data_IF_516012213975
#
_entry.id   IF_516012213975
#
_cell.length_a   1.000
_cell.length_b   1.000
_cell.length_c   1.000
_cell.angle_alpha   90.00
_cell.angle_beta   90.00
_cell.angle_gamma   90.00
#
_symmetry.space_group_name_H-M   'P 1'
#
loop_
_entity.id
_entity.type
_entity.pdbx_description
1 polymer ?
#
# COMPACT_ATOMS: atom_id res chain seq x y z
N UNK A 1 -7.22 10.93 8.26
CA UNK A 1 -6.81 12.06 7.45
C UNK A 1 -5.63 10.70 6.13
N UNK A 2 -4.87 9.87 6.92
CA UNK A 2 -3.82 9.30 6.60
C UNK A 2 -4.23 8.51 5.63
N UNK A 3 -5.64 7.42 5.87
CA UNK A 3 -5.77 6.84 4.54
C UNK A 3 -6.89 7.02 3.27
N UNK A 4 -7.60 8.81 3.72
CA UNK A 4 -8.02 9.60 2.37
C UNK A 4 -6.81 10.13 1.81
N UNK A 5 -5.34 10.70 2.21
CA UNK A 5 -4.60 10.80 1.57
C UNK A 5 -4.18 10.32 0.56
N UNK A 6 -3.43 8.98 1.08
CA UNK A 6 -3.19 8.00 0.24
C UNK A 6 -3.83 7.83 -1.21
N UNK A 7 -5.78 7.48 -0.51
CA UNK A 7 -6.86 7.10 -1.57
C UNK A 7 -6.57 7.86 -2.63
N UNK A 8 -6.66 9.35 -2.52
CA UNK A 8 -6.44 10.28 -3.77
C UNK A 8 -5.37 10.66 -4.36
N UNK A 9 -3.87 10.30 -3.51
CA UNK A 9 -2.98 10.13 -4.64
C UNK A 9 -3.04 9.26 -5.69
N UNK A 10 -3.98 8.20 -5.69
CA UNK A 10 -4.42 7.24 -6.28
C UNK A 10 -4.50 7.18 -7.75
N UNK A 11 -5.49 8.25 -8.08
CA UNK A 11 -6.08 8.37 -9.30
C UNK A 11 -5.20 9.47 -10.40
N UNK A 12 -4.31 9.96 -10.23
CA UNK A 12 -3.83 10.90 -11.01
C UNK A 12 -2.78 10.96 -11.21
N UNK A 13 -1.41 10.38 -11.29
CA UNK A 13 -0.28 10.48 -11.75
C UNK A 13 -0.13 9.41 -13.06
N UNK A 14 -0.12 9.86 -14.10
CA UNK A 14 0.01 9.36 -15.22
C UNK A 14 1.15 10.60 -15.68
N UNK A 15 2.42 10.90 -15.37
CA UNK A 15 3.33 12.08 -15.95
C UNK A 15 3.57 11.72 -17.64
N UNK A 16 2.83 12.26 -17.99
CA UNK A 16 3.03 12.47 -19.54
C UNK A 16 3.99 13.53 -19.77
N UNK A 17 5.09 13.64 -19.77
CA UNK A 17 6.24 14.54 -19.81
C UNK A 17 6.28 15.14 -21.16
N UNK A 18 5.30 16.70 -21.30
CA UNK A 18 5.79 17.41 -22.49
C UNK A 18 7.55 18.31 -22.04
N UNK A 19 8.07 18.04 -22.85
CA UNK A 19 9.13 19.17 -22.58
C UNK A 19 9.29 20.36 -21.57
N UNK A 20 10.82 20.07 -20.20
CA UNK A 20 11.73 20.71 -20.39
C UNK A 20 12.22 20.82 -19.06
N UNK A 21 13.70 20.87 -19.35
CA UNK A 21 14.69 21.30 -18.39
C UNK A 21 14.69 20.35 -16.77
N UNK A 22 16.15 20.08 -16.78
CA UNK A 22 16.85 19.18 -16.01
C UNK A 22 16.63 19.54 -14.30
N UNK A 23 15.08 19.47 -13.99
CA UNK A 23 14.62 19.23 -12.65
C UNK A 23 14.63 17.70 -12.08
N UNK A 24 15.62 17.11 -11.23
CA UNK A 24 15.72 15.71 -10.68
C UNK A 24 14.62 15.65 -10.50
N UNK A 25 14.23 13.81 -10.80
CA UNK A 25 13.13 13.79 -10.86
C UNK A 25 12.42 13.91 -9.05
N UNK A 26 13.72 13.55 -8.44
CA UNK A 26 13.23 14.00 -6.65
C UNK A 26 12.12 15.25 -6.72
N UNK A 27 13.00 15.91 -6.83
CA UNK A 27 12.60 17.47 -7.22
C UNK A 27 10.64 17.78 -7.56
N UNK A 28 10.49 17.31 -8.81
CA UNK A 28 9.56 16.89 -9.42
C UNK A 28 8.34 16.36 -8.59
N UNK A 29 8.53 14.72 -8.39
CA UNK A 29 8.15 14.14 -7.47
C UNK A 29 7.79 14.58 -6.40
N UNK A 30 8.66 15.66 -5.59
CA UNK A 30 8.16 16.30 -4.40
C UNK A 30 7.08 17.02 -4.56
N UNK A 31 7.27 18.00 -4.92
CA UNK A 31 6.32 19.42 -5.90
C UNK A 31 4.95 18.63 -6.45
N UNK A 32 4.93 17.66 -6.81
CA UNK A 32 3.71 17.14 -7.28
C UNK A 32 3.13 16.68 -6.12
N UNK A 33 3.61 15.85 -4.78
CA UNK A 33 3.03 15.19 -3.80
C UNK A 33 3.14 16.38 -3.22
N UNK A 34 3.40 17.42 -2.79
CA UNK A 34 3.24 18.59 -2.22
C UNK A 34 1.94 19.07 -2.80
N UNK A 35 1.63 19.54 -4.06
CA UNK A 35 0.89 20.18 -4.15
C UNK A 35 -0.48 19.24 -4.13
N UNK A 36 -0.84 17.89 -4.36
CA UNK A 36 -1.90 17.21 -4.27
C UNK A 36 -2.13 16.99 -2.60
N UNK A 37 -0.69 16.71 -1.71
CA UNK A 37 -1.35 16.84 -0.26
C UNK A 37 -2.30 17.92 0.35
N UNK A 38 -1.68 19.32 -0.12
CA UNK A 38 -2.10 20.40 0.03
C UNK A 38 -3.36 20.80 -0.29
N UNK A 39 -4.01 20.59 -1.22
CA UNK A 39 -5.20 20.14 -2.13
C UNK A 39 -6.17 19.67 -1.21
N UNK A 40 -5.74 18.44 -1.04
CA UNK A 40 -6.66 17.55 0.34
C UNK A 40 -6.86 18.36 1.57
N UNK A 41 -5.73 18.44 2.02
CA UNK A 41 -5.68 18.99 3.54
C UNK A 41 -6.81 20.40 3.69
N UNK A 42 -6.54 21.51 2.49
CA UNK A 42 -7.41 22.71 2.01
C UNK A 42 -8.67 21.99 2.22
N UNK A 43 -9.56 20.93 1.72
CA UNK A 43 -10.70 20.42 1.77
C UNK A 43 -11.24 20.22 3.35
N UNK A 44 -10.26 19.69 4.05
CA UNK A 44 -10.35 19.40 5.56
C UNK A 44 -9.87 20.40 6.92
N UNK A 45 -9.79 21.62 6.07
CA UNK A 45 -9.97 22.67 6.98
C UNK A 45 -8.15 22.33 7.49
N UNK A 46 -7.34 21.71 6.64
CA UNK A 46 -6.13 21.63 7.12
C UNK A 46 -4.67 22.53 6.55
N UNK A 47 -3.69 22.06 6.81
CA UNK A 47 -2.70 22.98 6.20
C UNK A 47 -1.43 22.28 6.24
N UNK A 48 -0.31 21.61 5.44
CA UNK A 48 0.58 21.09 4.94
C UNK A 48 1.91 22.23 5.60
N UNK A 49 2.63 22.08 6.46
CA UNK A 49 3.60 23.04 6.80
C UNK A 49 4.78 22.65 6.27
N UNK A 50 5.02 21.65 5.82
CA UNK A 50 6.43 21.30 4.97
C UNK A 50 6.55 19.78 4.64
N UNK A 51 6.76 19.04 3.60
CA UNK A 51 7.26 18.05 3.66
C UNK A 51 8.92 17.79 2.82
N UNK A 52 9.31 16.41 3.33
CA UNK A 52 10.49 16.39 3.23
C UNK A 52 10.58 14.68 2.49
N UNK A 53 11.63 14.79 1.35
CA UNK A 53 11.72 13.64 0.78
C UNK A 53 13.04 12.79 1.65
N UNK A 54 12.76 12.22 2.36
CA UNK A 54 13.91 11.01 3.34
C UNK A 54 14.48 10.05 2.77
N UNK A 55 13.60 9.10 1.92
CA UNK A 55 14.61 7.66 1.56
C UNK A 55 13.84 7.86 0.10
N UNK A 56 15.10 8.40 -1.25
CA UNK A 56 14.55 7.74 -2.36
C UNK A 56 15.54 6.68 -2.94
N UNK A 57 15.06 5.35 -3.11
CA UNK A 57 16.19 4.14 -3.31
C UNK A 57 15.67 3.06 -4.23
N UNK A 58 16.40 2.60 -5.36
CA UNK A 58 15.68 1.60 -6.18
C UNK A 58 15.91 0.35 -5.14
N UNK A 59 14.82 -0.37 -5.85
CA UNK A 59 14.63 -1.70 -5.32
C UNK A 59 15.06 -2.72 -5.79
N UNK A 60 15.92 -3.54 -5.17
CA UNK A 60 16.21 -5.04 -5.35
C UNK A 60 14.67 -5.65 -5.64
N UNK A 61 14.69 -6.93 -6.55
CA UNK A 61 13.58 -8.12 -6.59
C UNK A 61 13.67 -8.73 -5.43
N UNK A 62 14.68 -8.98 -4.42
CA UNK A 62 14.37 -9.46 -3.09
C UNK A 62 13.19 -8.62 -2.38
N UNK A 63 13.54 -7.45 -2.09
CA UNK A 63 12.75 -6.58 -1.39
C UNK A 63 11.41 -6.69 -1.75
N UNK A 64 11.25 -6.27 -3.97
CA UNK A 64 9.86 -6.78 -3.93
C UNK A 64 9.00 -7.77 -3.45
N UNK A 65 10.04 -8.86 -2.85
CA UNK A 65 9.66 -10.36 -3.14
C UNK A 65 9.37 -10.45 -1.37
N UNK A 66 10.14 -9.50 -0.79
CA UNK A 66 9.72 -8.95 0.81
C UNK A 66 8.52 -8.61 1.14
N UNK A 67 8.15 -7.65 -0.01
CA UNK A 67 6.95 -6.44 0.46
C UNK A 67 5.68 -7.39 -0.04
N UNK A 68 6.16 -8.62 -0.66
CA UNK A 68 4.78 -9.40 -1.58
C UNK A 68 4.71 -9.97 0.17
N UNK A 69 5.57 -10.64 0.40
CA UNK A 69 5.79 -11.99 1.32
C UNK A 69 4.68 -10.91 3.15
N UNK A 70 5.91 -10.35 3.20
CA UNK A 70 4.40 -9.15 4.13
C UNK A 70 3.55 -9.20 3.96
N UNK A 71 3.18 -8.49 2.07
CA UNK A 71 1.45 -8.05 2.74
C UNK A 71 0.42 -9.59 2.70
N UNK A 72 0.98 -10.60 2.03
CA UNK A 72 0.34 -11.80 2.32
C UNK A 72 0.44 -12.57 3.28
N UNK A 73 1.09 -12.38 4.40
CA UNK A 73 1.23 -12.72 5.23
C UNK A 73 0.32 -11.68 6.92
N UNK A 74 0.79 -10.19 6.39
CA UNK A 74 -0.70 -9.73 6.99
C UNK A 74 -2.03 -10.24 6.83
N UNK A 75 -2.35 -10.35 5.38
CA UNK A 75 -3.90 -11.23 4.73
C UNK A 75 -3.82 -12.38 5.87
N UNK A 76 -2.58 -13.29 5.75
CA UNK A 76 -2.98 -14.39 6.51
C UNK A 76 -3.90 -14.35 7.84
N UNK A 77 -2.85 -13.04 8.61
CA UNK A 77 -3.13 -12.82 9.85
C UNK A 77 -4.69 -12.37 9.97
N UNK A 78 -5.24 -11.57 9.21
CA UNK A 78 -6.67 -11.09 9.39
C UNK A 78 -7.62 -12.53 8.95
N UNK A 79 -7.20 -13.35 7.98
CA UNK A 79 -7.84 -13.94 7.48
C UNK A 79 -8.14 -15.36 8.45
N UNK A 80 -7.13 -16.20 9.73
CA UNK A 80 -6.93 -16.95 10.72
C UNK A 80 -8.08 -15.88 11.69
N UNK A 81 -7.77 -14.96 12.02
CA UNK A 81 -8.69 -13.92 12.81
C UNK A 81 -10.06 -14.31 12.39
N UNK A 82 -10.60 -14.17 11.10
CA UNK A 82 -12.26 -14.17 10.70
C UNK A 82 -12.49 -15.86 10.74
N UNK A 83 -11.60 -16.80 10.50
CA UNK A 83 -11.48 -18.19 10.63
C UNK A 83 -12.05 -18.00 12.37
N UNK A 84 -10.90 -17.51 13.31
CA UNK A 84 -11.09 -17.87 14.60
C UNK A 84 -12.66 -17.31 15.17
N UNK A 85 -13.24 -15.92 14.47
CA UNK A 85 -14.55 -15.59 15.03
C UNK A 85 -15.66 -16.34 14.60
N UNK A 86 -15.34 -17.22 12.90
CA UNK A 86 -16.04 -17.97 12.44
C UNK A 86 -16.68 -19.34 13.51
N UNK A 87 -15.50 -19.42 14.28
CA UNK A 87 -15.54 -20.64 14.85
C UNK A 87 -16.42 -20.45 16.11
N UNK A 88 -16.53 -19.34 16.73
CA UNK A 88 -16.63 -18.87 17.79
C UNK A 88 -18.67 -18.89 17.57
N UNK A 89 -19.17 -17.98 16.39
CA UNK A 89 -20.07 -18.26 15.50
C UNK A 89 -20.89 -19.35 15.77
N UNK A 90 -20.13 -20.28 15.12
CA UNK A 90 -20.56 -21.82 15.03
C UNK A 90 -21.50 -22.45 16.54
N UNK A 91 -20.63 -21.80 17.84
CA UNK A 91 -20.78 -22.11 19.03
C UNK A 91 -22.28 -21.69 19.62
N UNK A 92 -23.06 -20.85 18.95
CA UNK A 92 -24.20 -20.05 18.85
C UNK A 92 -25.38 -20.36 17.95
N UNK A 93 -25.20 -21.21 17.01
CA UNK A 93 -25.92 -21.69 15.86
C UNK A 93 -27.22 -22.24 16.63
N UNK A 94 -28.25 -21.47 16.12
CA UNK A 94 -29.78 -22.06 16.43
C UNK A 94 -30.50 -22.76 15.25
N UNK A 95 -30.19 -22.31 13.99
CA UNK A 95 -31.11 -22.92 13.49
C UNK A 95 -29.64 -23.56 12.12
N UNK A 96 -30.55 -24.53 11.23
CA UNK A 96 -29.75 -25.07 9.76
C UNK A 96 -29.33 -24.23 9.10
N UNK A 97 -30.20 -22.99 8.96
CA UNK A 97 -29.72 -21.99 7.63
C UNK A 97 -28.21 -21.06 8.32
N UNK A 98 -28.75 -20.94 9.35
CA UNK A 98 -27.24 -20.55 10.29
C UNK A 98 -25.88 -21.38 9.75
N UNK A 99 -26.42 -22.57 10.32
CA UNK A 99 -25.00 -23.41 10.13
C UNK A 99 -24.46 -23.80 8.33
N UNK A 100 -25.55 -23.37 7.85
CA UNK A 100 -25.35 -23.31 6.35
C UNK A 100 -24.23 -22.02 5.63
N UNK A 101 -24.59 -20.71 6.25
CA UNK A 101 -24.20 -19.92 5.87
C UNK A 101 -22.86 -19.44 6.73
N UNK A 102 -22.57 -19.78 7.82
CA UNK A 102 -21.47 -19.93 8.32
C UNK A 102 -20.53 -21.11 7.53
N UNK A 103 -20.80 -22.04 7.08
CA UNK A 103 -20.28 -23.22 6.34
C UNK A 103 -19.76 -22.17 5.07
N UNK A 104 -20.65 -21.48 4.45
CA UNK A 104 -20.42 -20.63 3.10
C UNK A 104 -19.40 -19.57 3.33
N UNK A 105 -19.07 -18.66 4.32
CA UNK A 105 -18.16 -18.02 4.89
C UNK A 105 -16.70 -18.88 5.08
N UNK A 106 -16.58 -20.16 6.12
CA UNK A 106 -15.90 -20.83 5.99
C UNK A 106 -14.80 -21.19 4.48
N UNK A 107 -15.86 -22.14 3.81
CA UNK A 107 -15.04 -22.46 2.92
C UNK A 107 -14.40 -20.80 2.08
N UNK A 108 -15.37 -19.99 2.22
CA UNK A 108 -14.33 -18.75 1.32
C UNK A 108 -13.09 -17.85 2.14
N UNK A 109 -13.14 -18.55 3.44
CA UNK A 109 -12.24 -17.93 3.75
C UNK A 109 -10.63 -18.72 3.91
N UNK A 110 -10.88 -20.27 3.66
CA UNK A 110 -10.16 -21.32 3.33
C UNK A 110 -9.52 -20.90 1.81
N UNK A 111 -10.29 -20.44 0.99
CA UNK A 111 -9.78 -20.83 -0.52
C UNK A 111 -8.97 -19.20 -0.90
N UNK A 112 -9.29 -18.35 0.60
CA UNK A 112 -8.67 -16.97 0.26
C UNK A 112 -7.51 -17.18 1.18
N UNK A 113 -7.25 -17.85 2.23
CA UNK A 113 -5.74 -18.27 2.51
C UNK A 113 -4.85 -19.27 1.84
N UNK A 114 -5.62 -20.14 0.65
CA UNK A 114 -5.29 -21.02 0.25
C UNK A 114 -4.36 -20.16 -0.88
N UNK A 115 -5.02 -19.04 -1.40
CA UNK A 115 -4.45 -18.08 -2.75
C UNK A 115 -3.29 -17.24 -2.05
N UNK A 116 -3.50 -16.82 -0.49
CA UNK A 116 -2.37 -16.24 -0.01
C UNK A 116 -1.16 -16.80 0.20
N UNK A 117 -1.54 -18.37 0.24
CA UNK A 117 -0.07 -18.61 0.56
C UNK A 117 0.54 -19.50 -0.48
N UNK A 118 -0.46 -19.73 -1.70
CA UNK A 118 0.19 -19.93 -3.01
C UNK A 118 0.98 -18.63 -3.15
N UNK A 119 0.56 -17.11 -3.31
CA UNK A 119 1.60 -15.99 -3.30
C UNK A 119 2.77 -16.41 -2.50
N UNK A 120 2.59 -16.52 -1.40
CA UNK A 120 4.33 -16.73 -0.51
C UNK A 120 5.22 -17.82 -1.14
N UNK A 121 4.35 -18.86 -1.52
CA UNK A 121 5.55 -19.76 -2.12
C UNK A 121 5.84 -19.13 -3.20
N UNK A 122 5.28 -18.94 -4.40
CA UNK A 122 5.99 -18.21 -5.27
C UNK A 122 6.88 -17.10 -5.27
N UNK A 123 7.17 -16.62 -4.19
CA UNK A 123 8.89 -15.43 -3.78
C UNK A 123 9.37 -16.23 -2.74
N UNK A 124 8.94 -17.48 -2.29
CA UNK A 124 9.78 -17.97 -1.47
C UNK A 124 11.59 -18.35 -1.67
N UNK A 125 11.11 -18.42 -2.99
CA UNK A 125 13.12 -19.17 -3.48
C UNK A 125 13.09 -18.44 -4.17
N UNK A 126 13.17 -16.97 -4.54
CA UNK A 126 13.98 -15.64 -4.31
C UNK A 126 14.88 -15.54 -3.64
N UNK A 127 16.36 -16.13 -4.14
CA UNK A 127 17.24 -16.01 -3.42
C UNK A 127 17.97 -14.29 -3.81
N UNK A 128 18.01 -13.70 -2.19
CA UNK A 128 18.64 -12.36 -2.97
C UNK A 128 19.23 -11.91 -3.12
N UNK A 129 19.46 -11.50 -4.55
CA UNK A 129 19.81 -11.21 -5.70
C UNK A 129 19.59 -9.76 -5.77
N UNK A 130 20.84 -8.95 -6.21
CA UNK A 130 21.37 -7.74 -5.82
C UNK A 130 20.89 -7.19 -7.36
N UNK A 131 19.51 -7.45 -7.99
CA UNK A 131 19.26 -6.94 -9.44
C UNK A 131 18.45 -5.89 -9.06
N UNK A 132 18.64 -4.57 -9.96
CA UNK A 132 17.95 -3.78 -9.69
C UNK A 132 16.71 -3.87 -10.52
N UNK A 133 15.35 -3.44 -9.90
CA UNK A 133 14.65 -3.47 -11.32
C UNK A 133 13.51 -2.37 -11.71
N UNK A 134 14.36 -1.51 -11.31
CA UNK A 134 14.07 -0.20 -12.10
C UNK A 134 12.53 0.63 -11.35
N UNK A 135 12.29 -0.31 -10.05
CA UNK A 135 11.33 0.52 -9.35
C UNK A 135 11.92 1.24 -7.91
N UNK A 136 11.21 1.96 -7.25
CA UNK A 136 11.69 2.96 -6.39
C UNK A 136 10.89 2.96 -5.23
N UNK A 137 11.36 3.00 -4.19
CA UNK A 137 10.81 3.33 -2.61
C UNK A 137 10.98 4.81 -2.49
N UNK A 138 9.76 5.69 -2.36
CA UNK A 138 10.11 6.93 -1.54
C UNK A 138 9.32 6.98 -0.33
N UNK A 139 10.25 7.94 0.56
CA UNK A 139 9.51 8.05 1.66
C UNK A 139 9.54 9.36 1.94
N UNK A 140 8.62 10.11 2.78
CA UNK A 140 8.11 11.11 2.96
C UNK A 140 7.96 11.67 4.49
N UNK A 141 8.60 12.56 4.83
CA UNK A 141 8.31 13.19 6.17
C UNK A 141 7.09 13.96 5.75
N UNK A 142 5.86 14.44 6.20
CA UNK A 142 4.64 15.59 6.25
C UNK A 142 4.93 16.08 7.41
N UNK A 143 4.74 17.18 7.88
CA UNK A 143 4.22 18.19 8.79
C UNK A 143 3.22 18.74 8.71
N UNK A 144 1.79 18.18 9.45
CA UNK A 144 0.23 18.58 9.21
C UNK A 144 -0.21 19.72 10.00
N UNK A 145 -0.53 20.67 9.56
CA UNK A 145 -1.16 21.57 10.95
C UNK A 145 -2.56 20.83 10.74
N UNK A 146 -3.11 20.44 11.74
CA UNK A 146 -4.96 20.29 11.96
C UNK A 146 -5.81 21.59 12.73
N UNK A 147 -6.26 22.47 11.74
CA UNK A 147 -6.55 23.53 11.99
C UNK A 147 -7.89 23.42 12.87
N UNK A 148 -8.47 22.52 13.21
CA UNK A 148 -9.81 21.94 13.94
C UNK A 148 -9.12 21.59 15.46
N UNK A 149 -8.52 21.00 15.53
CA UNK A 149 -8.06 20.46 16.58
C UNK A 149 -6.48 21.56 17.32
N UNK A 150 -6.39 22.84 16.48
CA UNK A 150 -4.85 23.67 16.63
C UNK A 150 -3.60 23.08 16.91
N UNK A 151 -3.55 21.93 16.91
CA UNK A 151 -2.39 20.72 16.55
C UNK A 151 -1.69 20.65 15.42
N UNK A 152 -0.56 20.55 15.63
CA UNK A 152 0.92 19.76 14.61
C UNK A 152 0.85 18.59 14.69
N UNK A 153 0.77 17.47 13.78
CA UNK A 153 1.04 16.84 13.28
C UNK A 153 2.07 16.21 12.69
N UNK A 154 3.52 15.02 13.02
CA UNK A 154 4.03 14.95 12.13
C UNK A 154 3.19 13.09 11.45
N UNK A 155 3.54 13.13 10.23
CA UNK A 155 3.36 12.46 9.11
C UNK A 155 4.29 11.44 8.52
N UNK A 156 3.79 10.41 8.14
CA UNK A 156 4.91 9.76 7.34
C UNK A 156 3.75 9.18 6.01
N UNK A 157 4.42 9.35 4.59
CA UNK A 157 4.07 9.02 3.09
C UNK A 157 5.11 8.41 2.45
N UNK A 158 4.53 6.69 2.43
CA UNK A 158 4.93 5.49 1.39
C UNK A 158 4.41 5.50 0.30
N UNK A 159 5.54 5.41 -0.92
CA UNK A 159 5.27 5.18 -1.77
C UNK A 159 5.95 4.23 -3.29
N UNK A 160 5.74 3.91 -3.65
CA UNK A 160 6.51 3.03 -4.83
C UNK A 160 6.84 4.27 -6.22
N UNK A 161 7.26 4.24 -7.29
CA UNK A 161 7.95 4.56 -8.36
C UNK A 161 8.88 3.68 -9.39
N UNK A 162 8.37 3.74 -10.78
CA UNK A 162 9.32 3.52 -11.44
C UNK A 162 9.83 3.95 -12.20
N UNK A 163 10.71 3.78 -13.09
CA UNK A 163 11.53 4.72 -14.44
C UNK A 163 10.92 5.01 -15.08
N UNK A 164 9.72 5.02 -15.55
CA UNK A 164 8.38 5.71 -16.25
C UNK A 164 7.67 6.70 -15.70
N UNK A 165 8.11 6.81 -13.97
CA UNK A 165 7.42 8.15 -13.18
C UNK A 165 6.39 7.88 -13.10
N UNK A 166 5.78 6.67 -13.21
CA UNK A 166 4.70 6.22 -12.49
C UNK A 166 4.43 6.01 -11.12
N UNK A 167 3.75 6.36 -10.34
CA UNK A 167 3.30 6.22 -8.76
C UNK A 167 2.61 5.84 -8.55
N UNK A 168 2.52 4.31 -7.70
CA UNK A 168 1.89 3.39 -7.07
C UNK A 168 1.46 3.35 -5.75
N UNK A 169 0.28 2.87 -4.77
CA UNK A 169 0.31 2.77 -3.62
C UNK A 169 0.73 1.43 -3.95
N UNK A 170 1.06 1.06 -1.90
CA UNK A 170 1.35 0.13 -1.57
C UNK A 170 0.71 -0.97 -2.25
N UNK A 171 -0.58 -1.24 -2.38
CA UNK A 171 -1.45 -2.24 -2.67
C UNK A 171 -1.22 -2.40 -4.59
N UNK A 172 -1.81 -1.56 -5.09
CA UNK A 172 -1.12 -1.42 -6.37
C UNK A 172 0.37 -1.76 -6.81
N UNK A 173 1.33 -1.14 -5.90
CA UNK A 173 2.89 -1.94 -6.27
C UNK A 173 2.87 -3.41 -5.93
N UNK A 174 2.06 -3.80 -5.12
CA UNK A 174 1.98 -5.33 -4.24
C UNK A 174 1.58 -6.19 -5.45
N UNK A 175 0.27 -5.85 -6.47
CA UNK A 175 -0.43 -6.74 -7.37
C UNK A 175 0.79 -6.76 -8.42
N UNK A 176 1.40 -5.29 -9.02
CA UNK A 176 2.00 -5.99 -9.85
C UNK A 176 3.15 -6.71 -9.51
N UNK A 177 3.66 -6.70 -8.41
CA UNK A 177 4.91 -7.53 -7.69
C UNK A 177 4.19 -8.95 -8.13
N UNK A 178 2.95 -9.73 -7.55
CA UNK A 178 2.44 -10.75 -7.52
C UNK A 178 2.21 -11.40 -9.35
N UNK A 179 2.02 -10.35 -10.09
CA UNK A 179 2.02 -10.64 -11.26
C UNK A 179 2.84 -10.82 -11.91
N UNK A 180 4.03 -10.38 -11.51
CA UNK A 180 5.87 -10.46 -12.16
C UNK A 180 5.99 -11.89 -11.19
N UNK A 181 6.28 -12.13 -10.30
CA UNK A 181 6.11 -13.81 -9.40
C UNK A 181 5.78 -14.81 -10.01
N UNK A 182 4.17 -14.78 -10.58
CA UNK A 182 3.85 -16.17 -10.87
C UNK A 182 4.15 -16.39 -11.87
#
# INVERSE_FOLDING_TARGET
>A
MRTKIICTLILFIIFSCKKDETKSFKKELTQSIQKKITQELKQDGSSLESIQLVKFDTLKEWQEADFVSNYSTQRLIILNKQQQQLTKELENVKTIKDLERIKSKYTKVEDSMKHEIKIIKSVEYLKPKNIKTGNYQAIFLLKVHDRKSDTVKNDSLFMFTNEKKVIFTSTQFIEQCIVKFK
#
